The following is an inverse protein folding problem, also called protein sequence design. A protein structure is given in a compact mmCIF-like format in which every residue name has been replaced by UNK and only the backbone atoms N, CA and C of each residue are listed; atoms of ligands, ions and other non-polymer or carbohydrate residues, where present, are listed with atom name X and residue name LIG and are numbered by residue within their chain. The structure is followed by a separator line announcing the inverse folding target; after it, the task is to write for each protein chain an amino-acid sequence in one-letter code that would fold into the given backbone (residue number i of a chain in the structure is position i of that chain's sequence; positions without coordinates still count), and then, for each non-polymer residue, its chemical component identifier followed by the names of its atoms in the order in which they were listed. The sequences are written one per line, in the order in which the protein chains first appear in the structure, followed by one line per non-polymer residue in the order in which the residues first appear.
data_IF_279836337012
#
_entry.id   IF_279836337012
#
_cell.length_a   1.000
_cell.length_b   1.000
_cell.length_c   1.000
_cell.angle_alpha   90.00
_cell.angle_beta   90.00
_cell.angle_gamma   90.00
#
_symmetry.space_group_name_H-M   'P 1'
#
loop_
_entity.id
_entity.type
_entity.pdbx_description
1 polymer ?
#
# COMPACT_ATOMS: atom_id res chain seq x y z
N UNK A 1 -19.65 41.76 10.10
CA UNK A 1 -19.02 40.72 10.91
C UNK A 1 -18.94 39.46 10.29
N UNK A 2 -18.12 39.53 9.12
CA UNK A 2 -18.00 37.89 8.83
C UNK A 2 -16.00 37.67 8.57
N UNK A 3 -15.73 39.08 8.57
CA UNK A 3 -13.82 38.91 9.35
C UNK A 3 -13.53 38.93 10.83
N UNK A 4 -14.46 38.85 11.64
CA UNK A 4 -14.18 38.15 13.03
C UNK A 4 -14.00 36.77 13.63
N UNK A 5 -15.00 35.79 12.44
CA UNK A 5 -15.01 34.82 12.73
C UNK A 5 -14.14 34.01 11.93
N UNK A 6 -13.68 34.04 10.46
CA UNK A 6 -12.30 34.26 9.99
C UNK A 6 -10.94 33.80 10.65
N UNK A 7 -11.42 35.09 11.39
CA UNK A 7 -9.64 35.56 12.38
C UNK A 7 -9.36 34.78 13.46
N UNK A 8 -10.71 34.18 14.21
CA UNK A 8 -10.62 33.07 15.52
C UNK A 8 -10.46 32.43 15.09
N UNK A 9 -10.74 32.00 13.91
CA UNK A 9 -10.24 30.37 13.09
C UNK A 9 -8.60 29.77 12.60
N UNK A 10 -8.23 30.89 12.19
CA UNK A 10 -6.76 30.92 11.89
C UNK A 10 -6.16 31.00 13.23
N UNK A 11 -5.91 31.78 14.22
CA UNK A 11 -5.44 30.99 16.05
C UNK A 11 -5.85 29.69 15.99
N UNK A 12 -6.44 29.23 15.51
CA UNK A 12 -6.50 27.83 16.11
C UNK A 12 -6.41 26.58 15.12
N UNK A 13 -5.74 26.82 14.45
CA UNK A 13 -5.33 25.62 13.03
C UNK A 13 -3.77 26.00 13.13
N UNK A 14 -2.66 25.88 14.10
CA UNK A 14 -1.52 25.06 14.36
C UNK A 14 -2.15 23.86 14.13
N UNK A 15 -1.96 23.20 13.09
CA UNK A 15 -1.59 21.57 12.53
C UNK A 15 -0.41 21.01 13.42
N UNK A 16 -0.18 20.71 14.78
CA UNK A 16 0.73 20.23 14.83
C UNK A 16 1.40 19.17 14.26
N UNK A 17 2.53 19.26 13.62
CA UNK A 17 3.08 18.24 12.95
C UNK A 17 2.58 16.96 13.64
N UNK A 18 2.21 15.84 12.80
CA UNK A 18 1.95 14.71 13.35
C UNK A 18 3.62 14.11 13.19
N UNK A 19 4.45 13.79 14.65
CA UNK A 19 5.70 12.99 14.44
C UNK A 19 5.41 11.61 13.39
N UNK A 20 6.18 11.84 12.75
CA UNK A 20 6.15 10.36 11.74
C UNK A 20 5.89 9.32 12.45
N UNK A 21 4.98 8.50 12.43
CA UNK A 21 4.99 7.24 13.64
C UNK A 21 5.83 6.41 12.69
N UNK A 22 7.21 5.92 13.24
CA UNK A 22 7.53 4.93 12.89
C UNK A 22 7.41 3.52 12.53
N UNK A 23 6.72 2.81 11.54
CA UNK A 23 6.12 2.20 11.45
C UNK A 23 6.89 1.40 10.56
N UNK A 24 7.88 0.63 11.03
CA UNK A 24 9.06 -0.10 10.25
C UNK A 24 8.56 -1.35 10.23
N UNK A 25 8.52 -2.37 9.59
CA UNK A 25 8.31 -3.48 9.00
C UNK A 25 9.38 -4.63 9.13
N UNK A 26 10.00 -5.58 10.83
CA UNK A 26 10.58 -6.06 10.58
C UNK A 26 10.64 -7.03 9.93
N UNK A 27 11.00 -7.72 8.88
CA UNK A 27 10.78 -9.12 8.64
C UNK A 27 11.74 -9.83 8.80
N UNK A 28 12.19 -11.05 9.16
CA UNK A 28 12.89 -11.96 9.04
C UNK A 28 12.97 -12.57 7.39
N UNK A 29 14.81 -13.16 7.06
CA UNK A 29 14.54 -13.15 6.42
C UNK A 29 14.46 -14.04 5.46
N UNK A 30 13.43 -15.31 6.18
CA UNK A 30 12.51 -16.09 5.68
C UNK A 30 11.54 -15.53 5.34
N UNK A 31 10.25 -14.53 5.78
CA UNK A 31 9.79 -13.75 5.65
C UNK A 31 9.49 -13.35 4.19
N UNK A 32 10.75 -12.50 3.93
CA UNK A 32 10.90 -11.68 3.04
C UNK A 32 11.19 -12.45 1.51
N UNK A 33 11.82 -14.17 1.56
CA UNK A 33 11.93 -14.93 0.30
C UNK A 33 10.41 -15.42 0.29
N UNK A 34 9.51 -15.68 1.46
CA UNK A 34 8.45 -16.05 1.65
C UNK A 34 7.49 -15.14 0.66
N UNK A 35 7.54 -13.80 1.17
CA UNK A 35 6.82 -12.78 0.30
C UNK A 35 7.28 -12.81 -1.51
N UNK A 36 8.84 -12.93 -1.64
CA UNK A 36 8.87 -12.71 -2.73
C UNK A 36 8.48 -14.09 -3.84
N UNK A 37 8.76 -15.15 -2.97
CA UNK A 37 8.45 -16.55 -4.01
C UNK A 37 6.52 -16.33 -3.93
N UNK A 38 5.97 -16.31 -3.21
CA UNK A 38 4.64 -16.18 -3.73
C UNK A 38 4.02 -15.07 -3.71
N UNK A 39 4.20 -14.00 -3.84
CA UNK A 39 3.70 -12.33 -4.16
C UNK A 39 4.53 -12.11 -6.07
N UNK A 40 5.34 -12.13 -5.77
CA UNK A 40 6.72 -11.96 -6.92
C UNK A 40 6.47 -12.90 -8.00
N UNK A 41 6.90 -14.38 -7.29
CA UNK A 41 7.00 -15.64 -8.60
C UNK A 41 5.90 -16.74 -8.61
N UNK A 42 4.95 -16.59 -7.45
CA UNK A 42 4.18 -17.58 -7.91
C UNK A 42 2.73 -17.11 -8.66
N UNK A 43 2.38 -15.99 -8.16
CA UNK A 43 1.05 -14.83 -8.38
C UNK A 43 0.87 -14.98 -10.04
N UNK A 44 2.08 -14.63 -10.74
CA UNK A 44 2.35 -14.61 -12.21
C UNK A 44 2.26 -15.76 -13.24
N UNK A 45 3.07 -16.62 -12.18
CA UNK A 45 2.97 -18.06 -12.52
C UNK A 45 1.74 -18.74 -13.02
N UNK A 46 0.84 -18.43 -11.92
CA UNK A 46 -0.58 -19.51 -12.44
C UNK A 46 -1.46 -18.16 -12.97
N UNK A 47 -0.82 -16.97 -13.26
CA UNK A 47 -1.77 -15.72 -14.32
C UNK A 47 -1.35 -16.24 -15.74
N UNK A 48 0.02 -17.07 -15.98
CA UNK A 48 0.69 -17.02 -17.24
C UNK A 48 -0.20 -19.17 -17.48
N UNK A 49 -0.21 -19.63 -16.61
CA UNK A 49 -0.73 -20.94 -16.46
C UNK A 49 -2.00 -21.07 -17.35
N UNK A 50 -2.53 -20.42 -16.12
CA UNK A 50 -4.17 -20.00 -16.66
C UNK A 50 -4.46 -19.56 -18.31
N UNK A 51 -3.62 -18.68 -18.74
CA UNK A 51 -3.74 -18.35 -19.77
C UNK A 51 -3.60 -19.22 -20.84
N UNK A 52 -2.67 -19.85 -20.44
CA UNK A 52 -2.17 -21.42 -21.30
C UNK A 52 -3.07 -22.36 -21.40
N UNK A 53 -3.67 -22.55 -20.46
CA UNK A 53 -4.90 -23.92 -20.51
C UNK A 53 -5.84 -23.04 -20.96
N UNK A 54 -6.41 -22.09 -20.97
CA UNK A 54 -7.59 -21.07 -21.72
C UNK A 54 -6.98 -21.37 -23.23
N UNK A 55 -5.91 -21.11 -23.56
CA UNK A 55 -5.77 -21.11 -25.32
C UNK A 55 -5.57 -22.39 -25.68
N UNK A 56 -5.10 -23.34 -24.94
CA UNK A 56 -5.56 -24.96 -25.14
C UNK A 56 -6.61 -25.42 -25.14
N UNK A 57 -7.54 -24.69 -24.69
CA UNK A 57 -8.79 -25.41 -24.50
C UNK A 57 -9.57 -24.48 -25.69
N UNK A 58 -9.30 -23.38 -26.28
CA UNK A 58 -9.70 -22.65 -27.64
C UNK A 58 -9.76 -22.71 -28.66
N UNK A 59 -8.47 -23.43 -28.85
CA UNK A 59 -8.14 -24.14 -30.24
C UNK A 59 -8.22 -25.58 -30.15
#
# INVERSE_FOLDING_TARGET
NTVSWLAEEEDLVSIRPKNPEDRRINLTAKQSKMILLFGVILLPLVVLSAAVVVYRRRQ
#
